data_IF_189416191603
#
_entry.id   IF_189416191603
#
_cell.length_a   1.000
_cell.length_b   1.000
_cell.length_c   1.000
_cell.angle_alpha   90.00
_cell.angle_beta   90.00
_cell.angle_gamma   90.00
#
_symmetry.space_group_name_H-M   'P 1'
#
loop_
_entity.id
_entity.type
_entity.pdbx_description
1 polymer ?
#
# COMPACT_ATOMS: atom_id res chain seq x y z
N UNK A 1 -2.20 10.66 -6.10
CA UNK A 1 -3.82 11.15 -6.48
C UNK A 1 -3.68 10.83 -8.29
N UNK A 2 -5.10 10.51 -8.51
CA UNK A 2 -5.68 9.68 -9.79
C UNK A 2 -5.99 10.82 -10.67
N UNK A 3 -5.73 11.86 -10.67
CA UNK A 3 -6.20 13.20 -11.34
C UNK A 3 -5.55 13.09 -12.64
N UNK A 4 -6.65 13.22 -13.66
CA UNK A 4 -6.60 13.04 -15.14
C UNK A 4 -6.51 11.29 -15.50
N UNK A 5 -7.03 10.36 -14.64
CA UNK A 5 -6.95 9.27 -14.82
C UNK A 5 -8.54 8.93 -14.92
N UNK A 6 -9.12 7.89 -15.59
CA UNK A 6 -10.44 7.73 -16.36
C UNK A 6 -10.27 5.98 -15.69
N UNK A 7 -11.10 5.49 -14.43
CA UNK A 7 -11.44 4.53 -14.06
C UNK A 7 -13.38 4.15 -14.75
N UNK A 8 -12.95 2.46 -15.08
CA UNK A 8 -14.31 2.33 -15.76
C UNK A 8 -14.50 1.23 -14.58
N UNK A 9 -16.05 1.52 -14.10
CA UNK A 9 -16.31 0.27 -12.88
C UNK A 9 -17.34 -0.29 -13.93
N UNK A 10 -17.46 -1.39 -14.06
CA UNK A 10 -18.01 -2.53 -14.43
C UNK A 10 -19.44 -2.70 -13.19
N UNK A 11 -20.53 -2.80 -13.01
CA UNK A 11 -21.26 -3.29 -12.04
C UNK A 11 -22.20 -4.47 -12.41
N UNK A 12 -22.34 -5.19 -11.38
CA UNK A 12 -22.85 -6.81 -11.89
C UNK A 12 -23.95 -7.25 -11.47
N UNK A 13 -24.74 -7.79 -11.81
CA UNK A 13 -26.27 -8.05 -10.16
C UNK A 13 -25.80 -9.07 -9.40
N UNK A 14 -24.82 -8.38 -8.19
CA UNK A 14 -24.88 -9.18 -7.04
C UNK A 14 -25.24 -7.66 -5.78
N UNK A 15 -25.55 -8.40 -4.49
CA UNK A 15 -25.85 -7.55 -3.40
C UNK A 15 -24.13 -6.21 -3.26
N UNK A 16 -23.54 -6.66 -3.56
CA UNK A 16 -22.26 -6.20 -2.84
C UNK A 16 -22.32 -5.01 -3.91
N UNK A 17 -23.21 -4.14 -5.16
CA UNK A 17 -22.98 -3.65 -5.87
C UNK A 17 -23.57 -2.28 -5.04
N UNK A 18 -24.17 -2.43 -3.97
CA UNK A 18 -23.72 -1.00 -3.16
C UNK A 18 -22.93 -0.47 -2.67
N UNK A 19 -21.94 -1.34 -2.10
CA UNK A 19 -20.59 -0.68 -1.78
C UNK A 19 -19.49 -0.09 -2.61
N UNK A 20 -20.21 -0.63 -4.46
CA UNK A 20 -19.31 0.24 -5.42
C UNK A 20 -19.55 2.09 -5.35
N UNK A 21 -20.88 2.13 -4.94
CA UNK A 21 -20.78 3.70 -4.51
C UNK A 21 -20.24 4.43 -3.61
N UNK A 22 -19.45 3.54 -2.48
CA UNK A 22 -18.41 4.17 -1.54
C UNK A 22 -16.90 4.61 -2.24
N UNK A 23 -16.67 3.52 -3.08
CA UNK A 23 -15.40 3.69 -4.05
C UNK A 23 -15.38 4.22 -5.17
N UNK A 24 -16.69 4.86 -5.86
CA UNK A 24 -17.05 5.51 -6.50
C UNK A 24 -17.05 7.34 -6.19
N UNK A 25 -17.31 7.19 -4.91
CA UNK A 25 -17.15 8.23 -4.03
C UNK A 25 -15.41 8.58 -3.65
N UNK A 26 -14.68 7.83 -3.55
CA UNK A 26 -13.44 7.81 -3.00
C UNK A 26 -12.85 8.33 -3.84
N UNK A 27 -12.92 7.12 -5.46
CA UNK A 27 -12.50 8.08 -6.62
C UNK A 27 -12.53 9.45 -7.02
N UNK A 28 -13.47 9.86 -6.97
CA UNK A 28 -13.93 11.37 -7.03
C UNK A 28 -13.24 11.90 -6.56
N UNK A 29 -12.99 11.66 -4.96
CA UNK A 29 -12.11 12.54 -4.18
C UNK A 29 -10.72 12.57 -4.49
N UNK A 30 -10.04 11.57 -5.49
CA UNK A 30 -8.84 11.64 -5.47
C UNK A 30 -8.88 12.53 -6.88
N UNK A 31 -9.69 13.19 -7.77
CA UNK A 31 -10.15 13.75 -8.66
C UNK A 31 -9.83 13.01 -10.19
N UNK A 32 -10.48 11.81 -9.77
CA UNK A 32 -10.33 10.38 -11.19
C UNK A 32 -11.89 11.03 -11.91
N UNK A 33 -11.67 10.74 -13.06
CA UNK A 33 -12.81 10.79 -13.99
C UNK A 33 -13.16 9.25 -13.57
N UNK A 34 -14.68 9.08 -13.28
CA UNK A 34 -15.21 7.77 -13.12
C UNK A 34 -16.29 7.55 -14.12
N UNK A 35 -16.48 6.01 -14.83
CA UNK A 35 -17.16 6.06 -15.57
C UNK A 35 -18.08 4.79 -15.20
N UNK A 36 -19.12 4.73 -15.08
CA UNK A 36 -20.03 3.62 -14.38
C UNK A 36 -20.72 3.04 -15.57
N UNK A 37 -20.54 1.82 -15.83
CA UNK A 37 -21.46 0.65 -16.65
C UNK A 37 -21.91 -0.60 -16.06
N UNK A 38 -23.11 -0.64 -16.15
CA UNK A 38 -24.29 -1.57 -14.94
C UNK A 38 -24.72 -2.39 -15.69
N UNK A 39 -24.78 -3.54 -15.36
CA UNK A 39 -25.61 -4.90 -15.78
C UNK A 39 -26.83 -4.45 -15.78
N UNK A 40 -28.23 -4.89 -15.93
CA UNK A 40 -29.73 -4.98 -16.11
C UNK A 40 -29.77 -5.01 -15.02
N UNK A 41 -29.15 -6.62 -14.32
CA UNK A 41 -29.15 -7.01 -12.97
C UNK A 41 -28.88 -6.43 -12.16
N UNK A 42 -27.65 -5.14 -12.40
CA UNK A 42 -27.43 -4.56 -11.09
C UNK A 42 -28.06 -3.48 -11.18
N UNK A 43 -28.75 -2.85 -11.61
CA UNK A 43 -29.94 -2.18 -11.71
C UNK A 43 -31.32 -2.42 -10.77
N UNK A 44 -31.10 -3.51 -10.30
CA UNK A 44 -31.83 -4.23 -9.41
C UNK A 44 -31.36 -3.86 -7.69
N UNK A 45 -30.34 -4.34 -7.64
CA UNK A 45 -29.63 -3.96 -6.23
C UNK A 45 -29.23 -2.54 -6.33
N UNK A 46 -29.40 -1.54 -6.91
CA UNK A 46 -28.79 -0.41 -7.08
C UNK A 46 -29.03 0.33 -8.20
N UNK A 47 -29.86 1.87 -7.75
CA UNK A 47 -30.11 2.39 -9.00
C UNK A 47 -28.94 3.38 -10.11
N UNK A 48 -28.90 3.38 -11.31
CA UNK A 48 -28.33 4.03 -11.74
C UNK A 48 -28.23 5.40 -11.33
N UNK A 49 -29.27 6.18 -11.09
CA UNK A 49 -29.27 7.64 -10.11
C UNK A 49 -28.36 8.06 -9.17
N UNK A 50 -27.92 6.60 -8.40
CA UNK A 50 -26.81 6.68 -7.33
C UNK A 50 -25.05 7.21 -8.08
N UNK A 51 -24.85 6.63 -8.88
CA UNK A 51 -23.94 6.27 -9.57
C UNK A 51 -23.38 8.05 -10.23
N UNK A 52 -24.42 8.52 -11.30
CA UNK A 52 -24.57 9.51 -11.97
C UNK A 52 -24.40 10.83 -10.81
N UNK A 53 -25.31 10.69 -9.33
CA UNK A 53 -25.11 11.76 -8.50
C UNK A 53 -23.64 11.60 -7.86
N UNK A 54 -22.75 10.62 -7.77
CA UNK A 54 -21.49 10.46 -7.41
C UNK A 54 -20.69 11.01 -8.13
N UNK A 55 -20.78 10.58 -9.19
CA UNK A 55 -20.00 10.82 -10.84
C UNK A 55 -19.23 11.54 -11.29
N UNK A 56 -20.87 12.96 -11.52
CA UNK A 56 -21.60 13.24 -12.10
C UNK A 56 -21.49 13.06 -13.85
N UNK A 57 -21.10 12.03 -13.96
CA UNK A 57 -21.36 11.00 -15.47
C UNK A 57 -22.53 10.05 -15.64
N UNK A 58 -23.08 9.68 -16.43
CA UNK A 58 -24.03 9.27 -17.42
C UNK A 58 -23.50 7.78 -16.88
N UNK A 59 -24.65 7.12 -16.02
CA UNK A 59 -24.80 5.49 -15.99
C UNK A 59 -24.97 4.78 -17.41
N UNK A 60 -24.62 3.85 -18.01
CA UNK A 60 -24.40 3.17 -19.04
C UNK A 60 -25.17 1.95 -18.53
N UNK A 61 -26.26 1.53 -18.92
CA UNK A 61 -26.92 0.40 -19.18
C UNK A 61 -27.11 -0.56 -20.50
N UNK A 62 -27.61 0.35 -21.22
CA UNK A 62 -27.97 -0.22 -22.83
C UNK A 62 -27.23 0.66 -23.86
N UNK A 63 -26.98 -0.65 -24.77
CA UNK A 63 -26.07 -0.37 -25.97
C UNK A 63 -26.65 0.64 -27.08
N UNK A 64 -27.99 0.15 -27.18
CA UNK A 64 -28.79 1.16 -27.91
C UNK A 64 -29.38 2.24 -27.30
N UNK A 65 -29.23 2.98 -26.00
CA UNK A 65 -29.93 3.92 -25.77
C UNK A 65 -29.48 4.72 -26.75
N UNK A 66 -30.82 5.74 -27.26
CA UNK A 66 -31.23 6.73 -28.23
C UNK A 66 -30.58 8.11 -27.78
N UNK A 67 -30.46 8.39 -26.21
CA UNK A 67 -30.17 10.05 -25.63
C UNK A 67 -29.03 9.54 -25.93
N UNK A 68 -27.89 10.07 -27.07
CA UNK A 68 -26.42 9.81 -27.23
C UNK A 68 -26.10 10.81 -27.92
N UNK A 69 -25.02 11.38 -27.90
CA UNK A 69 -24.35 12.24 -28.67
C UNK A 69 -23.98 11.25 -29.78
N UNK A 70 -23.82 11.81 -31.33
CA UNK A 70 -22.97 10.68 -32.62
C UNK A 70 -21.62 10.05 -32.47
N UNK A 71 -21.51 9.50 -31.42
CA UNK A 71 -20.34 8.61 -31.04
C UNK A 71 -20.70 7.74 -30.29
N UNK A 72 -19.93 6.46 -31.22
CA UNK A 72 -20.35 4.82 -30.50
C UNK A 72 -19.73 5.09 -28.76
N UNK A 73 -20.93 4.82 -27.65
CA UNK A 73 -20.95 5.06 -26.42
C UNK A 73 -19.52 4.08 -26.09
N UNK A 74 -20.07 2.96 -26.27
CA UNK A 74 -19.03 1.65 -26.31
C UNK A 74 -17.35 1.62 -26.78
N UNK A 75 -17.32 2.56 -27.51
CA UNK A 75 -16.10 2.73 -28.29
C UNK A 75 -15.43 3.81 -27.45
N UNK A 76 -16.09 4.95 -27.39
CA UNK A 76 -15.64 6.23 -26.60
C UNK A 76 -14.96 5.84 -25.14
N UNK A 77 -15.65 5.39 -24.24
CA UNK A 77 -15.43 5.39 -22.85
C UNK A 77 -14.56 4.14 -22.97
N UNK A 78 -14.31 2.92 -24.09
CA UNK A 78 -13.23 2.02 -23.97
C UNK A 78 -11.74 2.87 -24.20
N UNK A 79 -11.61 3.55 -24.99
CA UNK A 79 -10.46 4.57 -25.64
C UNK A 79 -9.97 5.43 -24.52
N UNK A 80 -11.02 5.97 -23.72
CA UNK A 80 -10.95 6.66 -22.25
C UNK A 80 -10.22 6.11 -21.23
N UNK A 81 -10.31 4.80 -20.90
CA UNK A 81 -10.22 4.22 -19.76
C UNK A 81 -8.75 3.65 -19.88
N UNK A 82 -8.29 4.34 -18.31
CA UNK A 82 -6.97 3.93 -18.36
C UNK A 82 -6.98 2.77 -17.79
N UNK A 83 -8.14 2.58 -16.55
CA UNK A 83 -8.31 0.82 -16.30
C UNK A 83 -9.49 0.39 -16.14
N UNK A 84 -9.98 -0.45 -16.28
CA UNK A 84 -11.34 -1.01 -15.78
C UNK A 84 -11.18 -2.47 -14.66
N UNK A 85 -12.07 -1.89 -13.53
CA UNK A 85 -12.54 -2.63 -12.27
C UNK A 85 -14.01 -3.05 -12.54
N UNK A 86 -14.54 -4.93 -12.94
CA UNK A 86 -15.51 -5.48 -12.59
C UNK A 86 -15.53 -5.51 -11.29
N UNK A 87 -16.26 -5.05 -10.46
CA UNK A 87 -17.04 -5.07 -9.20
C UNK A 87 -18.22 -4.33 -8.77
N UNK A 88 -19.10 -5.60 -8.40
CA UNK A 88 -18.68 -7.17 -7.67
C UNK A 88 -18.91 -7.65 -9.50
N UNK A 89 -18.18 -8.68 -9.50
CA UNK A 89 -18.09 -9.72 -10.70
C UNK A 89 -18.94 -10.90 -10.09
N UNK A 90 -20.37 -10.97 -11.06
CA UNK A 90 -20.86 -12.21 -10.83
C UNK A 90 -20.57 -13.48 -11.91
N UNK A 91 -20.52 -14.62 -11.47
CA UNK A 91 -20.44 -15.85 -12.36
C UNK A 91 -20.60 -15.60 -13.59
N UNK A 92 -22.02 -15.02 -14.06
CA UNK A 92 -22.44 -15.08 -15.17
C UNK A 92 -21.17 -14.23 -16.13
N UNK A 93 -21.66 -13.07 -15.20
CA UNK A 93 -20.67 -11.88 -16.15
C UNK A 93 -18.99 -12.69 -16.15
N UNK A 94 -18.46 -13.11 -15.41
CA UNK A 94 -16.87 -13.80 -15.54
C UNK A 94 -17.06 -14.83 -16.64
N UNK A 95 -17.83 -15.74 -16.58
CA UNK A 95 -17.88 -16.42 -17.88
C UNK A 95 -18.23 -16.13 -18.98
N UNK A 96 -18.96 -14.92 -19.42
CA UNK A 96 -19.03 -13.89 -20.50
C UNK A 96 -17.19 -13.06 -20.78
N UNK A 97 -16.82 -12.33 -20.06
CA UNK A 97 -15.89 -11.99 -20.31
C UNK A 97 -14.43 -13.09 -20.86
N UNK A 98 -14.84 -14.27 -19.84
CA UNK A 98 -14.56 -15.58 -19.82
C UNK A 98 -13.69 -15.77 -21.77
N UNK A 99 -14.80 -16.00 -22.18
CA UNK A 99 -15.66 -16.45 -23.43
C UNK A 99 -15.85 -15.60 -24.67
N UNK A 100 -15.38 -14.12 -24.50
CA UNK A 100 -15.73 -13.13 -25.21
C UNK A 100 -16.96 -12.94 -25.61
N UNK A 101 -18.05 -13.05 -25.05
CA UNK A 101 -19.55 -12.82 -25.02
C UNK A 101 -19.55 -11.23 -24.92
N UNK A 102 -20.55 -10.73 -26.07
CA UNK A 102 -20.30 -9.65 -26.28
C UNK A 102 -21.72 -9.12 -26.11
N UNK A 103 -22.53 -9.21 -25.65
CA UNK A 103 -24.31 -9.39 -25.38
C UNK A 103 -24.81 -8.16 -24.90
N UNK A 104 -24.19 -7.06 -23.59
CA UNK A 104 -24.28 -6.27 -23.42
C UNK A 104 -23.72 -5.14 -23.21
N UNK A 105 -23.96 -3.83 -22.75
CA UNK A 105 -23.15 -2.66 -22.92
C UNK A 105 -22.00 -2.67 -21.80
N UNK A 106 -21.47 -3.33 -21.27
CA UNK A 106 -20.24 -3.55 -20.10
C UNK A 106 -19.34 -4.47 -20.66
N UNK A 107 -20.02 -5.66 -21.53
CA UNK A 107 -19.08 -6.86 -21.66
C UNK A 107 -18.52 -6.25 -23.16
N UNK A 108 -19.41 -5.54 -24.18
CA UNK A 108 -18.97 -4.55 -25.69
C UNK A 108 -17.79 -4.05 -24.77
N UNK A 109 -18.20 -2.95 -24.06
CA UNK A 109 -17.10 -2.01 -23.85
C UNK A 109 -15.81 -2.59 -23.18
N UNK A 110 -16.21 -3.52 -22.58
CA UNK A 110 -14.52 -4.40 -22.08
C UNK A 110 -13.96 -5.05 -23.16
N UNK A 111 -14.57 -5.74 -24.06
CA UNK A 111 -13.81 -6.55 -25.27
C UNK A 111 -13.00 -5.23 -25.86
N UNK A 112 -13.34 -3.99 -26.47
CA UNK A 112 -12.79 -3.44 -26.90
C UNK A 112 -12.06 -2.46 -25.93
N UNK A 113 -11.94 -2.70 -24.55
CA UNK A 113 -10.76 -1.77 -23.76
C UNK A 113 -9.31 -2.76 -24.02
N UNK A 114 -8.28 -1.82 -23.77
CA UNK A 114 -6.70 -2.42 -24.24
C UNK A 114 -5.91 -1.89 -22.89
N UNK A 115 -6.72 -1.26 -21.83
CA UNK A 115 -6.47 -0.94 -20.57
C UNK A 115 -6.15 -2.10 -19.97
N UNK A 116 -5.22 -2.35 -18.27
CA UNK A 116 -5.73 -3.43 -17.37
C UNK A 116 -6.68 -3.47 -16.90
N UNK A 117 -7.15 -4.50 -16.65
CA UNK A 117 -8.13 -5.52 -16.02
C UNK A 117 -8.36 -5.99 -15.16
N UNK A 118 -9.35 -5.67 -13.65
CA UNK A 118 -9.39 -6.61 -12.76
C UNK A 118 -10.56 -6.33 -12.67
N UNK A 119 -10.60 -7.27 -11.62
CA UNK A 119 -12.12 -8.26 -11.84
C UNK A 119 -12.24 -8.73 -10.14
N UNK A 120 -13.21 -8.33 -9.34
CA UNK A 120 -13.42 -8.68 -8.07
C UNK A 120 -14.85 -9.67 -7.76
N UNK A 121 -14.51 -11.10 -7.96
CA UNK A 121 -15.65 -12.21 -7.57
C UNK A 121 -16.60 -11.75 -6.71
N UNK A 122 -17.82 -12.22 -6.68
CA UNK A 122 -18.62 -11.77 -5.88
C UNK A 122 -20.15 -12.53 -6.09
N UNK A 123 -19.95 -13.71 -5.09
CA UNK A 123 -21.11 -14.89 -5.26
C UNK A 123 -20.90 -15.82 -3.87
N UNK A 124 -21.69 -16.53 -3.96
CA UNK A 124 -21.93 -17.22 -2.79
C UNK A 124 -20.84 -18.59 -3.11
N UNK A 125 -20.49 -19.15 -1.69
CA UNK A 125 -19.12 -19.84 -1.62
C UNK A 125 -19.47 -20.99 -2.51
N UNK A 126 -20.19 -21.63 -2.61
CA UNK A 126 -20.30 -23.07 -3.66
C UNK A 126 -20.34 -22.74 -5.04
N UNK A 127 -20.94 -21.55 -5.60
CA UNK A 127 -20.83 -20.82 -7.04
C UNK A 127 -19.30 -20.54 -7.02
N UNK A 128 -18.80 -20.39 -6.31
CA UNK A 128 -16.90 -19.69 -6.54
C UNK A 128 -16.22 -20.76 -6.50
N UNK A 129 -16.54 -21.49 -5.66
CA UNK A 129 -15.81 -22.84 -5.69
C UNK A 129 -16.28 -23.94 -6.76
N UNK A 130 -17.11 -23.74 -7.43
CA UNK A 130 -17.60 -24.39 -8.52
C UNK A 130 -16.50 -24.65 -9.93
N UNK A 131 -16.09 -25.59 -9.91
CA UNK A 131 -14.73 -25.80 -10.87
C UNK A 131 -15.40 -25.04 -12.53
N UNK A 132 -16.34 -25.03 -12.91
CA UNK A 132 -16.73 -24.12 -13.99
C UNK A 132 -16.36 -22.93 -13.69
N UNK A 133 -16.14 -22.11 -12.34
CA UNK A 133 -15.81 -20.57 -12.34
C UNK A 133 -14.62 -20.64 -12.00
N UNK A 134 -13.96 -21.51 -11.42
CA UNK A 134 -12.68 -21.54 -11.07
C UNK A 134 -11.72 -21.65 -12.73
N UNK A 135 -12.10 -22.45 -13.56
CA UNK A 135 -11.49 -22.53 -14.69
C UNK A 135 -11.56 -21.29 -15.58
N UNK A 136 -12.72 -20.44 -15.51
CA UNK A 136 -13.49 -19.21 -16.27
C UNK A 136 -12.33 -18.44 -15.48
N UNK A 137 -12.13 -18.54 -13.91
CA UNK A 137 -11.23 -17.43 -13.67
C UNK A 137 -9.91 -17.16 -14.08
N UNK A 138 -9.19 -18.84 -14.39
CA UNK A 138 -8.04 -18.86 -15.06
C UNK A 138 -7.72 -18.48 -16.48
N UNK A 139 -8.96 -18.60 -16.85
CA UNK A 139 -9.21 -17.94 -18.43
C UNK A 139 -8.71 -16.37 -18.38
N UNK A 140 -9.19 -15.91 -17.74
CA UNK A 140 -9.09 -14.47 -17.45
C UNK A 140 -7.91 -13.96 -17.09
N UNK A 141 -7.07 -14.63 -16.16
CA UNK A 141 -5.72 -14.74 -15.76
C UNK A 141 -4.87 -14.99 -16.60
N UNK A 142 -4.91 -16.36 -17.55
CA UNK A 142 -4.92 -16.14 -18.49
C UNK A 142 -4.29 -15.16 -20.07
N UNK A 143 -5.84 -14.51 -19.99
CA UNK A 143 -5.46 -13.18 -20.99
C UNK A 143 -5.47 -11.43 -20.12
N UNK A 144 -4.44 -11.98 -18.87
CA UNK A 144 -3.86 -10.65 -18.26
C UNK A 144 -4.66 -9.89 -17.39
N UNK A 145 -5.95 -10.16 -17.09
CA UNK A 145 -6.54 -10.29 -16.04
C UNK A 145 -6.11 -10.00 -14.22
N UNK A 146 -6.24 -9.38 -13.93
CA UNK A 146 -5.82 -9.31 -12.60
C UNK A 146 -7.37 -9.99 -11.64
N UNK A 147 -7.00 -11.04 -10.78
CA UNK A 147 -8.45 -11.44 -10.31
C UNK A 147 -8.13 -11.17 -8.67
N UNK A 148 -8.80 -10.24 -8.28
CA UNK A 148 -9.23 -9.43 -6.58
C UNK A 148 -9.50 -10.71 -5.59
N UNK A 149 -9.03 -11.55 -5.12
CA UNK A 149 -9.24 -12.85 -4.42
C UNK A 149 -10.50 -12.10 -3.60
N UNK A 150 -11.09 -13.18 -3.34
CA UNK A 150 -12.45 -12.22 -2.71
C UNK A 150 -12.08 -12.61 -1.22
N UNK A 151 -12.54 -11.73 -0.25
CA UNK A 151 -12.69 -12.16 0.94
C UNK A 151 -13.64 -13.49 1.49
N UNK A 152 -13.01 -13.92 2.56
CA UNK A 152 -13.74 -14.68 3.62
C UNK A 152 -14.55 -14.63 4.59
N UNK A 153 -15.78 -14.92 4.85
CA UNK A 153 -16.17 -14.37 5.61
C UNK A 153 -17.90 -14.71 5.71
N UNK A 154 -18.77 -14.05 6.70
CA UNK A 154 -20.50 -14.20 6.64
C UNK A 154 -20.76 -13.78 5.49
N UNK A 155 -21.55 -14.42 4.65
CA UNK A 155 -22.40 -14.02 3.37
C UNK A 155 -23.62 -13.99 3.70
N UNK A 156 -24.64 -13.08 2.74
CA UNK A 156 -25.73 -12.51 2.81
C UNK A 156 -26.87 -13.43 2.35
N UNK A 157 -26.49 -14.87 2.27
CA UNK A 157 -27.15 -16.10 2.29
C UNK A 157 -27.18 -17.01 3.86
N UNK A 158 -26.47 -16.49 4.70
CA UNK A 158 -26.24 -17.17 5.16
C UNK A 158 -25.00 -18.15 5.79
N UNK A 159 -24.22 -18.42 4.61
CA UNK A 159 -22.84 -18.97 4.13
C UNK A 159 -21.83 -18.15 5.25
N UNK A 160 -20.89 -18.97 5.66
CA UNK A 160 -19.72 -18.39 6.17
C UNK A 160 -18.66 -19.46 4.85
N UNK A 161 -17.49 -18.78 4.14
CA UNK A 161 -16.45 -19.05 3.25
C UNK A 161 -16.30 -18.09 2.37
N UNK A 162 -15.21 -18.17 1.53
CA UNK A 162 -15.01 -17.69 0.46
C UNK A 162 -16.10 -17.21 -0.43
N UNK A 163 -15.86 -15.91 -1.42
CA UNK A 163 -17.13 -15.23 -2.41
C UNK A 163 -17.11 -13.91 -1.68
N UNK A 164 -17.05 -13.43 -1.31
CA UNK A 164 -17.26 -11.84 -0.46
C UNK A 164 -16.40 -11.10 -1.15
N UNK A 165 -17.30 -10.12 -1.71
CA UNK A 165 -16.13 -8.79 -2.35
C UNK A 165 -15.24 -8.14 -1.09
N UNK A 166 -14.54 -7.82 -1.48
CA UNK A 166 -13.72 -7.42 -0.51
C UNK A 166 -13.85 -5.94 0.11
N UNK A 167 -13.76 -4.94 0.38
CA UNK A 167 -14.11 -4.09 1.19
C UNK A 167 -13.47 -2.56 0.03
N UNK A 168 -14.30 -1.27 -0.37
CA UNK A 168 -13.73 -0.50 -1.11
C UNK A 168 -12.83 -0.15 -1.28
N UNK A 169 -11.93 -0.27 -0.14
CA UNK A 169 -10.52 0.32 0.17
C UNK A 169 -9.73 -0.39 0.09
N UNK A 170 -10.18 -1.40 0.35
CA UNK A 170 -8.96 -2.66 -1.21
C UNK A 170 -9.16 -2.36 -2.36
N UNK A 171 -10.27 -2.56 -2.68
CA UNK A 171 -10.49 -1.67 -4.33
C UNK A 171 -9.34 -1.15 -4.85
N UNK A 172 -10.09 -0.07 -4.26
CA UNK A 172 -8.81 1.07 -4.52
C UNK A 172 -7.73 0.90 -4.74
N UNK A 173 -6.70 0.36 -3.49
CA UNK A 173 -5.59 0.25 -3.39
C UNK A 173 -5.16 -0.34 -4.96
N UNK A 174 -6.14 -1.44 -4.84
CA UNK A 174 -5.75 -2.28 -6.35
C UNK A 174 -5.81 -0.90 -7.47
N UNK A 175 -6.86 -0.16 -7.74
CA UNK A 175 -6.75 1.19 -8.88
C UNK A 175 -5.56 1.62 -8.46
N UNK A 176 -5.09 2.31 -7.41
CA UNK A 176 -3.85 3.03 -7.16
C UNK A 176 -2.49 1.99 -7.68
N UNK A 177 -2.56 0.91 -7.19
CA UNK A 177 -1.67 0.01 -7.37
C UNK A 177 -0.81 0.00 -8.87
N UNK A 178 -2.29 0.17 -9.64
CA UNK A 178 -2.08 0.61 -10.96
C UNK A 178 -1.43 1.94 -11.83
N UNK A 179 -2.39 2.98 -11.49
CA UNK A 179 -2.93 4.08 -11.90
C UNK A 179 -1.63 5.36 -11.35
N UNK A 180 -1.44 5.45 -9.83
CA UNK A 180 -0.75 6.72 -8.71
C UNK A 180 0.36 6.74 -9.13
N UNK A 181 1.35 6.15 -9.77
CA UNK A 181 2.75 6.49 -10.18
C UNK A 181 2.86 5.57 -11.76
N UNK A 182 3.89 6.42 -12.22
CA UNK A 182 4.79 5.61 -13.28
C UNK A 182 5.11 4.68 -12.55
N UNK A 183 5.73 3.40 -13.20
CA UNK A 183 6.36 1.67 -12.46
C UNK A 183 7.88 1.89 -12.77
N UNK A 184 8.80 3.45 -12.24
CA UNK A 184 9.85 3.23 -12.82
C UNK A 184 11.14 2.97 -11.34
N UNK A 185 10.34 1.72 -10.46
CA UNK A 185 11.34 1.22 -9.62
C UNK A 185 10.73 -0.32 -10.38
N UNK A 186 10.33 -0.62 -11.33
CA UNK A 186 10.10 -2.33 -11.35
C UNK A 186 11.61 -3.13 -11.98
N UNK A 187 10.89 -4.15 -11.01
CA UNK A 187 12.29 -5.12 -10.75
C UNK A 187 13.29 -4.69 -9.65
N UNK A 188 13.26 -3.51 -8.83
CA UNK A 188 13.91 -2.69 -7.92
C UNK A 188 13.61 -3.64 -6.61
N UNK A 189 14.23 -3.79 -5.71
CA UNK A 189 14.07 -4.97 -4.48
C UNK A 189 14.49 -3.88 -3.17
N UNK A 190 13.36 -3.25 -2.36
CA UNK A 190 13.60 -1.82 -1.48
C UNK A 190 13.17 -2.87 -0.29
N UNK A 191 14.55 -3.01 1.21
CA UNK A 191 14.02 -3.18 2.45
C UNK A 191 13.57 -1.61 2.90
N UNK A 192 12.77 -2.00 3.67
CA UNK A 192 12.50 -0.68 4.71
C UNK A 192 12.51 -1.21 6.07
N UNK A 193 12.88 -0.23 7.30
CA UNK A 193 12.74 -0.79 8.79
C UNK A 193 11.42 0.28 8.78
N UNK A 194 10.88 -0.26 9.82
CA UNK A 194 9.71 0.84 10.10
C UNK A 194 9.38 0.46 11.79
N UNK A 195 8.49 1.98 12.70
CA UNK A 195 8.14 1.81 13.95
C UNK A 195 8.85 1.39 14.70
N UNK A 196 9.06 1.50 16.54
CA UNK A 196 9.95 1.39 17.56
C UNK A 196 10.13 -0.17 17.55
N UNK A 197 10.96 -0.51 18.12
CA UNK A 197 11.70 -1.88 18.91
C UNK A 197 11.03 -1.69 20.58
N UNK A 198 10.66 -2.77 21.25
CA UNK A 198 10.35 -2.76 22.68
C UNK A 198 11.29 -3.93 22.72
N UNK A 199 12.10 -3.49 23.99
CA UNK A 199 12.87 -3.88 24.95
C UNK A 199 12.85 -4.48 25.85
N UNK A 200 12.04 -5.75 26.23
CA UNK A 200 11.36 -6.60 27.54
C UNK A 200 12.03 -6.10 28.36
N UNK A 201 11.29 -6.27 29.93
CA UNK A 201 12.38 -5.50 31.18
C UNK A 201 11.28 -7.14 31.83
N UNK A 202 10.58 -7.22 31.88
CA UNK A 202 9.60 -8.46 32.37
C UNK A 202 8.50 -8.96 31.17
N UNK A 203 8.15 -10.03 31.21
CA UNK A 203 6.30 -10.00 30.38
C UNK A 203 5.59 -9.23 30.21
N UNK A 204 5.34 -8.13 31.30
CA UNK A 204 4.23 -7.00 31.05
C UNK A 204 4.63 -5.79 30.60
N UNK A 205 6.00 -5.40 30.80
CA UNK A 205 6.98 -3.94 30.38
C UNK A 205 8.13 -4.11 29.77
N UNK A 206 8.35 -3.02 28.75
CA UNK A 206 9.33 -2.73 27.91
C UNK A 206 9.48 -1.42 27.93
N UNK A 207 10.83 -1.57 27.39
CA UNK A 207 11.19 0.32 27.01
C UNK A 207 11.25 0.08 25.51
N UNK A 208 10.46 1.65 25.03
CA UNK A 208 10.13 1.49 24.01
C UNK A 208 10.62 3.76 23.21
N UNK A 209 10.78 3.32 21.86
CA UNK A 209 10.56 4.79 21.22
C UNK A 209 8.95 5.41 21.12
N UNK A 210 9.01 6.78 21.11
CA UNK A 210 7.59 7.16 20.56
C UNK A 210 7.54 6.76 18.96
N UNK A 211 8.43 6.56 18.17
CA UNK A 211 7.96 6.24 16.64
C UNK A 211 7.02 5.49 16.43
N UNK A 212 5.76 6.20 15.84
CA UNK A 212 4.30 5.50 15.11
C UNK A 212 4.59 4.61 14.02
N UNK A 213 5.87 4.69 13.60
CA UNK A 213 6.19 3.77 11.98
C UNK A 213 5.57 4.89 10.44
N UNK A 214 4.80 5.89 10.99
CA UNK A 214 4.52 6.70 9.84
C UNK A 214 5.15 6.87 8.60
N UNK A 215 6.61 7.15 8.93
CA UNK A 215 7.44 7.73 8.07
C UNK A 215 7.38 6.46 7.01
N UNK A 216 8.28 5.01 7.72
CA UNK A 216 8.50 3.62 6.97
C UNK A 216 7.49 3.36 6.54
N UNK A 217 6.51 3.56 6.71
CA UNK A 217 4.79 3.13 6.03
C UNK A 217 4.78 3.66 4.68
N UNK A 218 4.94 4.99 4.88
CA UNK A 218 4.92 5.92 3.69
C UNK A 218 6.00 5.28 2.36
N UNK A 219 7.21 5.43 3.35
CA UNK A 219 8.22 5.08 2.00
C UNK A 219 7.84 3.65 1.58
N UNK A 220 8.23 2.27 2.58
CA UNK A 220 7.13 1.17 1.57
C UNK A 220 6.00 0.89 1.06
N UNK A 221 4.83 2.44 0.79
CA UNK A 221 3.85 2.18 0.18
C UNK A 221 4.15 3.16 -0.88
N UNK A 222 4.71 3.94 -0.64
CA UNK A 222 5.64 4.84 -2.09
C UNK A 222 6.14 4.10 -3.13
N UNK A 223 7.15 3.43 -2.72
CA UNK A 223 8.16 2.01 -3.64
C UNK A 223 7.31 0.97 -3.98
N UNK A 224 6.43 0.77 -3.58
CA UNK A 224 5.37 -0.31 -3.33
C UNK A 224 4.42 0.27 -4.85
N UNK A 225 3.90 1.63 -4.97
CA UNK A 225 2.78 1.98 -5.92
C UNK A 225 3.92 2.30 -7.40
N UNK A 226 5.58 2.39 -6.92
CA UNK A 226 6.84 2.74 -8.08
C UNK A 226 7.03 1.33 -8.50
N UNK A 227 6.47 0.45 -8.34
CA UNK A 227 6.68 -0.91 -8.98
C UNK A 227 7.69 -2.00 -8.13
N UNK A 228 8.62 -1.46 -7.12
CA UNK A 228 9.08 -1.84 -6.65
C UNK A 228 8.56 -3.26 -5.59
N UNK A 229 9.61 -4.15 -5.79
CA UNK A 229 9.31 -5.66 -4.31
C UNK A 229 9.65 -5.09 -3.26
N UNK A 230 8.76 -4.76 -2.24
CA UNK A 230 9.27 -4.33 -0.90
C UNK A 230 8.86 -5.11 0.03
N UNK A 231 10.38 -5.21 0.99
CA UNK A 231 10.06 -5.92 2.43
C UNK A 231 10.09 -5.00 3.53
N UNK A 232 9.06 -4.79 4.38
CA UNK A 232 8.78 -3.65 5.34
C UNK A 232 9.15 -4.80 6.69
N UNK A 233 10.57 -4.24 6.97
CA UNK A 233 10.35 -5.33 8.21
C UNK A 233 9.89 -4.16 9.50
N UNK A 234 8.97 -4.42 10.55
CA UNK A 234 8.37 -3.20 11.34
C UNK A 234 8.22 -4.09 12.86
N UNK A 235 8.59 -3.39 13.71
CA UNK A 235 8.35 -3.07 14.87
C UNK A 235 6.71 -3.17 15.22
N UNK A 236 6.35 -2.74 16.35
CA UNK A 236 5.22 -2.71 16.74
C UNK A 236 4.53 -1.67 16.72
N UNK A 237 3.19 -1.75 15.78
CA UNK A 237 2.67 -0.24 15.64
C UNK A 237 1.01 -0.45 15.23
N UNK A 238 0.10 0.48 15.88
CA UNK A 238 -1.28 0.03 15.27
C UNK A 238 -1.81 0.90 13.97
N UNK A 239 -0.94 1.23 12.86
CA UNK A 239 -1.56 1.28 11.55
C UNK A 239 -1.19 0.23 10.60
N UNK A 240 -2.50 0.12 9.67
CA UNK A 240 -2.02 -0.70 8.87
C UNK A 240 -1.32 -1.25 7.81
N UNK A 241 -0.89 -2.63 7.99
CA UNK A 241 0.31 -2.52 6.61
C UNK A 241 0.05 -2.08 4.75
N UNK A 242 0.81 -1.41 4.78
CA UNK A 242 0.63 -0.83 2.58
C UNK A 242 0.25 -2.69 2.10
N UNK A 243 -0.94 -2.39 1.43
CA UNK A 243 -1.03 -3.43 0.53
C UNK A 243 0.10 -3.58 -0.65
N UNK A 244 0.28 -5.32 -0.85
CA UNK A 244 1.19 -4.93 -2.14
C UNK A 244 2.76 -5.13 -1.51
N UNK A 245 2.87 -5.23 0.40
CA UNK A 245 4.39 -5.38 0.91
C UNK A 245 4.41 -6.37 1.44
N UNK A 246 5.71 -7.40 1.61
CA UNK A 246 5.86 -8.39 2.41
C UNK A 246 6.54 -7.57 3.18
N UNK A 247 5.28 -7.75 4.79
CA UNK A 247 5.63 -7.36 6.05
C UNK A 247 6.65 -8.47 6.42
N UNK A 248 7.31 -8.11 7.57
CA UNK A 248 8.06 -8.95 8.28
C UNK A 248 8.09 -8.89 10.18
N UNK A 249 7.16 -8.57 10.80
CA UNK A 249 7.29 -8.59 11.86
C UNK A 249 8.25 -8.71 12.92
N UNK A 250 8.44 -7.92 13.67
CA UNK A 250 9.55 -8.11 14.58
C UNK A 250 8.87 -7.34 15.97
N UNK A 251 10.11 -7.69 17.29
CA UNK A 251 9.53 -6.61 18.51
C UNK A 251 10.90 -6.07 18.69
N UNK A 252 11.85 -6.72 18.81
CA UNK A 252 13.28 -6.14 19.75
C UNK A 252 14.21 -6.10 18.52
N UNK A 253 15.08 -5.14 19.02
CA UNK A 253 16.15 -4.92 18.31
C UNK A 253 17.09 -5.57 17.60
N UNK A 254 17.25 -6.73 18.43
CA UNK A 254 18.02 -7.98 17.98
C UNK A 254 16.80 -8.68 17.28
N UNK A 255 15.78 -9.06 17.06
CA UNK A 255 15.18 -9.46 15.85
C UNK A 255 14.83 -8.77 14.48
N UNK A 256 14.98 -7.20 14.96
CA UNK A 256 15.62 -5.91 13.30
C UNK A 256 16.18 -6.87 12.82
N UNK A 257 17.91 -6.92 13.56
CA UNK A 257 18.76 -7.05 13.55
C UNK A 257 18.98 -8.18 12.69
N UNK A 258 18.57 -9.27 12.78
CA UNK A 258 18.61 -10.78 12.56
C UNK A 258 17.38 -10.93 11.52
N UNK A 259 16.37 -9.97 10.99
CA UNK A 259 15.44 -9.92 10.06
C UNK A 259 16.11 -9.09 8.95
N UNK A 260 17.04 -8.10 9.02
CA UNK A 260 17.04 -7.03 8.10
C UNK A 260 18.85 -7.68 7.75
N UNK A 261 19.15 -8.61 8.55
CA UNK A 261 20.53 -8.91 8.11
C UNK A 261 20.51 -10.32 6.92
N UNK A 262 19.26 -10.59 7.11
CA UNK A 262 18.66 -12.22 6.91
C UNK A 262 18.22 -12.03 5.24
N UNK A 263 18.10 -10.46 4.91
CA UNK A 263 17.63 -10.20 3.43
C UNK A 263 18.23 -9.08 3.07
N UNK A 264 19.13 -8.42 3.97
CA UNK A 264 20.10 -7.32 3.06
C UNK A 264 20.70 -7.28 1.83
N UNK A 265 21.24 -8.74 1.68
CA UNK A 265 22.28 -9.18 0.20
C UNK A 265 21.88 -9.27 -0.51
N UNK A 266 20.14 -9.21 -1.03
CA UNK A 266 18.85 -9.11 -2.09
C UNK A 266 18.60 -7.73 -2.97
N UNK A 267 18.59 -7.11 -1.85
CA UNK A 267 18.60 -5.90 -1.68
C UNK A 267 19.05 -4.46 -3.15
N UNK A 268 18.65 -3.64 -3.96
CA UNK A 268 18.85 -2.56 -4.09
C UNK A 268 19.13 -1.16 -3.29
N UNK A 269 18.22 -1.30 -2.01
CA UNK A 269 18.25 -0.42 -1.52
C UNK A 269 17.39 -0.96 -0.13
N UNK A 270 18.43 -0.31 1.08
CA UNK A 270 18.08 -0.48 2.29
C UNK A 270 17.74 1.00 3.39
N UNK A 271 16.20 1.28 3.39
CA UNK A 271 15.96 2.60 4.04
C UNK A 271 15.80 2.07 5.66
N UNK A 272 16.64 2.32 6.48
CA UNK A 272 16.44 2.50 7.93
C UNK A 272 15.68 3.33 8.46
N UNK A 273 14.46 3.14 8.67
CA UNK A 273 13.27 4.66 9.04
C UNK A 273 13.10 3.93 10.63
N UNK A 274 13.39 3.09 10.93
CA UNK A 274 13.04 2.32 12.44
C UNK A 274 13.40 3.17 13.50
N UNK A 275 12.77 3.26 14.74
CA UNK A 275 13.79 3.33 15.82
C UNK A 275 13.88 2.54 16.62
N UNK A 276 15.49 2.72 16.52
CA UNK A 276 15.87 0.93 17.35
C UNK A 276 16.26 1.77 18.39
N UNK A 277 15.82 0.69 19.58
CA UNK A 277 16.81 1.45 20.89
C UNK A 277 18.13 0.97 20.85
N UNK A 278 18.88 2.06 20.97
CA UNK A 278 20.00 1.90 20.97
C UNK A 278 20.84 0.66 22.55
N UNK A 279 20.20 0.64 23.69
CA UNK A 279 19.90 0.10 24.42
C UNK A 279 19.04 -1.25 25.06
N UNK A 280 19.29 -2.07 25.36
CA UNK A 280 18.14 -3.62 25.99
C UNK A 280 18.73 -3.47 26.95
N UNK A 281 17.61 -3.79 28.41
CA UNK A 281 17.54 -4.71 29.93
C UNK A 281 18.94 -5.67 29.49
N UNK A 282 19.34 -5.36 30.44
CA UNK A 282 20.78 -6.80 30.59
C UNK A 282 20.26 -7.94 30.79
N UNK A 283 19.23 -7.71 31.92
CA UNK A 283 18.66 -8.90 31.79
C UNK A 283 17.17 -8.53 31.98
N UNK A 284 16.34 -9.83 31.73
CA UNK A 284 14.87 -10.09 31.29
C UNK A 284 14.45 -10.34 32.30
N UNK A 285 13.91 -10.33 33.24
CA UNK A 285 12.98 -11.39 34.34
C UNK A 285 11.81 -12.19 33.31
N UNK A 286 11.83 -13.66 33.62
CA UNK A 286 10.80 -14.29 33.44
C UNK A 286 9.12 -14.13 34.31
N UNK A 287 9.69 -13.18 35.24
CA UNK A 287 8.28 -13.21 35.51
C UNK A 287 8.14 -11.55 36.18
N UNK A 288 6.87 -11.41 36.21
CA UNK A 288 6.68 -10.00 36.49
C UNK A 288 7.43 -9.15 38.02
N UNK A 289 8.22 -8.15 37.23
CA UNK A 289 9.10 -7.61 38.78
C UNK A 289 8.18 -7.06 39.50
N UNK A 290 8.10 -7.35 40.79
CA UNK A 290 6.95 -7.18 42.35
C UNK A 290 7.92 -5.65 42.22
N UNK A 291 6.60 -4.94 42.86
CA UNK A 291 7.05 -3.54 43.75
C UNK A 291 7.62 -3.73 44.83
N UNK A 292 8.68 -3.27 45.24
CA UNK A 292 10.04 -3.01 46.58
C UNK A 292 9.53 -1.63 47.28
N UNK A 293 9.81 -1.76 48.62
CA UNK A 293 10.16 -0.57 48.66
C UNK A 293 11.70 0.20 48.48
N UNK A 294 11.26 1.57 48.06
CA UNK A 294 12.80 2.09 47.51
C UNK A 294 12.35 2.37 46.00
N UNK A 295 13.65 3.00 45.23
CA UNK A 295 13.88 3.39 44.22
C UNK A 295 14.57 2.11 43.43
N UNK A 296 14.08 1.62 41.91
CA UNK A 296 14.60 0.74 41.15
C UNK A 296 15.34 1.46 40.32
N UNK A 297 16.43 0.52 40.05
CA UNK A 297 17.45 1.08 38.73
C UNK A 297 17.68 -0.33 37.61
N UNK A 298 17.54 -0.45 36.65
CA UNK A 298 17.39 -0.86 35.72
C UNK A 298 19.00 -1.37 34.72
N UNK A 299 19.80 -2.23 35.23
CA UNK A 299 20.82 -1.90 33.65
C UNK A 299 20.93 -1.98 32.36
N UNK A 300 21.47 -1.45 31.67
CA UNK A 300 21.14 -1.80 30.47
C UNK A 300 22.76 -1.99 29.61
N UNK A 301 22.35 -2.87 28.65
CA UNK A 301 23.26 -3.46 28.16
C UNK A 301 23.09 -2.71 26.01
N UNK A 302 24.14 -2.19 25.46
CA UNK A 302 24.13 -1.94 24.19
C UNK A 302 23.16 -2.93 23.13
N UNK A 303 22.66 -2.33 22.23
CA UNK A 303 22.29 -2.95 21.17
C UNK A 303 23.09 -3.14 19.64
N UNK A 304 23.22 -3.85 18.81
CA UNK A 304 23.80 -4.08 17.53
C UNK A 304 23.76 -2.16 16.84
N UNK A 305 24.53 -2.19 16.48
CA UNK A 305 24.09 -1.08 15.38
C UNK A 305 23.90 -1.34 14.42
N UNK A 306 22.85 -1.54 13.41
CA UNK A 306 21.96 -1.47 12.49
C UNK A 306 22.94 -1.39 11.24
N UNK A 307 22.84 0.12 11.61
CA UNK A 307 23.11 0.72 10.07
C UNK A 307 24.85 0.76 9.93
N UNK A 308 25.36 0.52 11.20
CA UNK A 308 26.47 0.39 11.05
C UNK A 308 27.29 -0.61 10.58
N UNK A 309 26.94 -2.00 10.83
CA UNK A 309 26.95 -3.32 10.46
C UNK A 309 26.31 -3.26 8.85
N UNK A 310 25.17 -2.69 8.54
CA UNK A 310 24.94 -2.83 6.75
C UNK A 310 26.15 -1.87 6.47
N UNK A 311 26.24 -0.94 6.72
CA UNK A 311 27.26 -0.03 6.12
C UNK A 311 28.64 -1.09 5.77
N UNK A 312 28.94 -1.84 6.48
CA UNK A 312 30.33 -2.62 6.75
C UNK A 312 30.47 -3.97 5.54
N UNK A 313 28.61 -4.29 5.32
CA UNK A 313 28.75 -5.61 4.42
C UNK A 313 27.99 -5.67 3.34
N UNK A 314 27.68 -3.83 3.08
CA UNK A 314 26.83 -3.58 1.71
C UNK A 314 27.64 -3.92 0.58
N UNK A 315 27.24 -4.10 -0.34
CA UNK A 315 27.51 -4.56 -1.89
C UNK A 315 27.63 -3.66 -2.80
N UNK A 316 28.34 -3.38 -3.64
CA UNK A 316 28.83 -2.92 -4.75
C UNK A 316 26.96 -2.65 -5.49
N UNK A 317 26.93 -1.30 -5.65
CA UNK A 317 25.28 -1.45 -5.90
C UNK A 317 23.84 -0.71 -5.63
N UNK A 318 24.73 -1.30 -4.08
CA UNK A 318 23.56 -1.43 -3.13
C UNK A 318 23.42 -0.18 -2.81
N UNK A 319 22.03 0.59 -2.20
CA UNK A 319 21.82 1.93 -1.24
C UNK A 319 21.59 1.81 -0.04
N UNK A 320 22.54 2.86 0.48
CA UNK A 320 21.89 2.42 2.24
C UNK A 320 21.69 3.84 2.38
N UNK A 321 20.64 4.28 3.18
CA UNK A 321 19.81 5.01 3.43
C UNK A 321 19.52 4.94 5.30
N UNK A 322 19.89 5.95 5.95
CA UNK A 322 19.77 5.96 7.49
C UNK A 322 18.58 7.08 7.96
N UNK A 323 17.96 7.07 8.83
CA UNK A 323 17.51 8.42 9.43
C UNK A 323 18.52 8.87 10.80
N UNK A 324 18.19 10.07 11.30
CA UNK A 324 18.51 10.52 12.11
C UNK A 324 17.18 12.06 12.35
N UNK A 325 17.96 11.62 13.72
CA UNK A 325 16.85 12.69 14.29
C UNK A 325 18.11 13.40 15.74
N UNK A 326 18.25 14.94 15.54
CA UNK A 326 19.00 15.54 16.21
C UNK A 326 18.09 16.54 16.67
N UNK A 327 18.79 17.05 17.76
CA UNK A 327 18.13 18.14 18.45
C UNK A 327 18.64 19.42 17.85
N UNK A 328 20.73 19.28 18.28
CA UNK A 328 21.10 20.13 18.20
C UNK A 328 22.61 19.74 17.03
N UNK A 329 22.79 21.00 16.38
CA UNK A 329 24.39 20.73 15.53
C UNK A 329 23.94 19.04 14.37
N UNK A 330 22.64 19.64 14.29
CA UNK A 330 21.95 18.43 13.01
C UNK A 330 22.73 18.06 11.89
N UNK A 331 23.24 19.37 10.91
CA UNK A 331 23.87 18.79 9.93
C UNK A 331 25.22 18.14 10.07
N UNK A 332 26.26 18.82 11.21
CA UNK A 332 27.49 18.63 11.62
C UNK A 332 27.39 16.92 11.62
N UNK A 333 26.10 16.68 12.78
CA UNK A 333 26.04 14.95 13.53
C UNK A 333 25.98 14.20 12.28
N UNK A 334 24.75 14.32 11.54
CA UNK A 334 24.85 13.73 10.42
C UNK A 334 25.54 13.64 9.38
N UNK A 335 26.07 14.35 8.93
CA UNK A 335 27.02 14.36 8.32
C UNK A 335 28.51 13.61 8.65
N UNK A 336 28.63 13.47 9.81
CA UNK A 336 29.65 12.92 10.65
C UNK A 336 29.03 10.97 10.34
N UNK A 337 27.84 10.78 10.58
CA UNK A 337 26.90 9.96 10.86
C UNK A 337 27.09 8.88 9.17
N UNK A 338 27.25 9.90 8.30
CA UNK A 338 27.05 9.56 7.00
C UNK A 338 28.51 8.66 6.46
N UNK A 339 29.90 9.35 6.82
CA UNK A 339 30.81 8.65 6.91
C UNK A 339 31.69 7.83 7.40
N UNK A 340 31.09 7.44 9.01
CA UNK A 340 31.20 6.63 10.23
C UNK A 340 30.44 5.50 9.58
N UNK A 341 29.57 5.72 9.14
CA UNK A 341 29.01 4.50 9.11
C UNK A 341 28.17 3.59 7.66
N UNK A 342 29.50 4.71 6.40
CA UNK A 342 29.26 3.89 5.38
C UNK A 342 27.83 4.05 4.80
N UNK A 343 27.04 5.13 4.77
CA UNK A 343 25.84 5.08 4.60
C UNK A 343 26.15 5.94 2.79
N UNK A 344 24.79 6.06 1.64
CA UNK A 344 25.03 7.25 0.96
C UNK A 344 24.24 7.79 1.21
N UNK A 345 23.22 7.94 2.24
CA UNK A 345 22.23 9.10 2.51
C UNK A 345 21.79 9.18 4.40
N UNK A 346 21.75 9.96 4.18
CA UNK A 346 20.87 10.68 5.58
C UNK A 346 19.81 11.50 5.45
N UNK A 347 18.31 10.99 6.33
CA UNK A 347 17.41 11.67 6.18
C UNK A 347 17.35 12.21 7.72
N UNK A 348 17.63 13.17 7.75
CA UNK A 348 17.11 14.17 9.02
C UNK A 348 16.12 14.56 9.67
N UNK A 349 15.70 14.54 10.39
CA UNK A 349 13.98 15.41 10.60
C UNK A 349 14.50 16.31 11.72
N UNK A 350 13.88 17.35 11.38
CA UNK A 350 13.59 18.49 12.37
C UNK A 350 12.48 18.63 13.17
N UNK A 351 13.10 18.47 14.69
CA UNK A 351 12.08 18.34 15.95
C UNK A 351 12.22 19.41 15.62
N UNK A 352 11.85 20.31 15.89
CA UNK A 352 11.83 22.12 16.26
C UNK A 352 10.89 23.20 15.13
N UNK A 353 10.12 22.50 13.95
CA UNK A 353 9.66 22.96 13.55
C UNK A 353 8.17 22.12 13.71
N UNK A 354 7.29 23.34 13.80
CA UNK A 354 5.21 22.77 14.19
C UNK A 354 5.11 22.39 12.75
N UNK A 355 4.38 20.69 13.47
CA UNK A 355 3.73 19.88 12.10
C UNK A 355 4.79 19.03 11.25
N UNK A 356 5.99 19.17 12.15
CA UNK A 356 7.16 17.80 11.85
C UNK A 356 7.20 17.02 13.29
N UNK A 357 7.29 15.84 13.10
CA UNK A 357 7.56 14.61 14.41
C UNK A 357 6.89 13.51 13.50
N UNK A 358 6.80 12.56 15.23
CA UNK A 358 6.46 11.02 14.52
C UNK A 358 5.04 11.36 14.62
N UNK A 359 4.13 11.90 15.38
CA UNK A 359 2.45 11.61 15.06
C UNK A 359 1.87 12.41 14.27
N UNK A 360 2.08 13.02 13.35
CA UNK A 360 1.94 13.95 12.39
C UNK A 360 1.96 13.33 10.89
N UNK A 361 0.87 13.46 10.17
CA UNK A 361 0.83 13.34 9.19
C UNK A 361 1.99 14.19 7.73
N UNK A 362 2.88 15.16 8.05
CA UNK A 362 3.81 16.12 7.88
C UNK A 362 5.07 15.96 8.20
N UNK A 363 6.01 16.17 7.64
CA UNK A 363 7.05 15.90 7.97
C UNK A 363 8.18 17.54 7.26
N UNK A 364 9.66 17.70 8.05
CA UNK A 364 10.23 18.48 7.48
C UNK A 364 11.65 17.60 7.83
N UNK A 365 12.54 17.37 6.24
CA UNK A 365 13.50 16.69 6.68
C UNK A 365 14.43 17.57 5.73
N UNK A 366 15.72 17.43 5.58
CA UNK A 366 17.23 17.55 5.13
C UNK A 366 17.54 16.00 5.05
N UNK A 367 17.71 15.76 3.05
CA UNK A 367 18.37 15.06 2.76
C UNK A 367 20.10 15.42 2.23
N UNK A 368 21.00 14.35 3.46
CA UNK A 368 22.58 14.98 3.29
C UNK A 368 22.91 13.32 2.81
N UNK A 369 23.54 13.91 1.90
CA UNK A 369 24.44 13.25 1.17
C UNK A 369 26.04 13.14 1.00
N UNK A 370 26.97 12.46 0.24
CA UNK A 370 28.25 12.95 0.51
C UNK A 370 28.38 14.57 -0.68
N UNK A 371 27.27 14.58 -1.59
CA UNK A 371 27.20 16.16 -2.54
C UNK A 371 26.84 16.94 -1.87
N UNK A 372 26.35 17.18 -0.79
CA UNK A 372 25.79 17.97 -0.67
C UNK A 372 24.29 17.78 0.71
N UNK A 373 23.99 19.08 1.31
CA UNK A 373 22.40 18.62 1.73
C UNK A 373 21.10 19.72 1.22
N UNK A 374 20.30 18.79 0.95
CA UNK A 374 18.79 19.56 0.53
C UNK A 374 17.95 19.44 1.74
N UNK A 375 17.47 20.58 1.72
CA UNK A 375 16.23 21.20 3.08
C UNK A 375 14.75 21.03 2.01
N UNK A 376 14.32 20.11 2.50
CA UNK A 376 13.04 19.73 1.81
C UNK A 376 11.78 20.47 2.67
N UNK A 377 10.99 21.50 1.85
CA UNK A 377 9.68 22.16 2.62
C UNK A 377 8.76 21.07 3.29
N UNK A 378 8.01 21.77 4.20
CA UNK A 378 6.69 20.88 5.05
C UNK A 378 6.40 20.37 3.69
N UNK A 379 6.00 19.65 3.79
CA UNK A 379 5.38 18.48 3.04
C UNK A 379 4.32 17.07 3.61
N UNK A 380 3.61 16.46 3.12
CA UNK A 380 3.30 14.75 3.55
C UNK A 380 4.01 14.20 3.80
N UNK A 381 4.43 13.10 4.75
CA UNK A 381 5.15 12.09 4.27
C UNK A 381 5.26 11.06 3.57
N UNK A 382 3.87 11.28 2.61
CA UNK A 382 4.04 10.28 1.00
C UNK A 382 4.84 11.19 0.26
N UNK A 383 4.37 12.75 0.24
CA UNK A 383 5.68 13.30 -0.59
C UNK A 383 6.99 13.33 -0.30
N UNK A 384 7.46 13.34 0.92
CA UNK A 384 8.44 12.99 1.45
C UNK A 384 9.34 11.53 1.22
N UNK A 385 8.64 10.82 1.03
CA UNK A 385 8.72 9.43 0.46
C UNK A 385 9.14 9.11 -0.91
N UNK A 386 8.77 9.89 -1.55
CA UNK A 386 8.90 10.30 -2.84
C UNK A 386 10.27 10.92 -3.18
N UNK A 387 10.10 11.96 -2.83
CA UNK A 387 11.82 12.81 -2.59
C UNK A 387 12.57 11.36 -2.35
N UNK A 388 12.67 10.99 -1.25
CA UNK A 388 13.66 10.26 -1.24
C UNK A 388 13.91 8.74 -2.28
N UNK A 389 12.81 8.64 -2.52
CA UNK A 389 12.97 7.63 -3.77
C UNK A 389 13.68 7.78 -4.63
N UNK A 390 12.97 9.13 -5.54
CA UNK A 390 14.14 10.08 -6.43
C UNK A 390 15.09 10.32 -6.41
N UNK A 391 16.03 10.51 -4.84
CA UNK A 391 17.22 10.41 -4.39
C UNK A 391 18.11 9.33 -4.55
N UNK A 392 17.25 8.02 -4.40
CA UNK A 392 18.14 6.67 -4.24
C UNK A 392 18.00 6.32 -5.48
N UNK A 393 17.35 6.57 -6.73
CA UNK A 393 16.64 5.75 -7.87
C UNK A 393 17.40 6.64 -8.92
N UNK A 394 18.16 7.85 -8.83
CA UNK A 394 18.27 9.05 -9.98
C UNK A 394 19.34 7.89 -10.93
#
# INVERSE_FOLDING_TARGET
MLKNKCVVLGVTGSIAAYKIASLASALKKQHCDVQVIMTRNAAQFITPVTFETLTGNKCLIDTFDRNFTFEVEHISVAKKADLVLVAPASANVIGKLAHGIADDMLTTTILACKCPKLLSPAMNTAMFENPVVQDNLSILKKYGWEVIEPASGYLACGDTGAGKMPEPEILLSYIEQHLACEKDLLGKKVLVTAGPTQEALDPVRYLTNHSTGKMGYAIAHAASLRGADVTLVSGPVSIAPPPFVKVIPITSAQDMFEAVSAHAAEQDAIIKAAAVADYTPADVSSEKVKKKDGDMSIPLKRTTDILKYLGEHKHVGQFLCGFSMETEHMLENSTAKLTKKNVDMIVANNLKTTGAGFGTDTNVVTLITREGAEELPLMSKEEVAHQILNRIFK
#
